data_IF_164827134758
#
_entry.id   IF_164827134758
#
_cell.length_a   1.000
_cell.length_b   1.000
_cell.length_c   1.000
_cell.angle_alpha   90.00
_cell.angle_beta   90.00
_cell.angle_gamma   90.00
#
_symmetry.space_group_name_H-M   'P 1'
#
loop_
_entity.id
_entity.type
_entity.pdbx_description
1 polymer ?
#
# COMPACT_ATOMS: atom_id res chain seq x y z
N UNK A 1 -21.46 -6.20 -13.70
CA UNK A 1 -20.03 -6.16 -13.95
C UNK A 1 -19.31 -5.79 -12.37
N UNK A 2 -18.61 -7.64 -12.89
CA UNK A 2 -18.11 -8.17 -11.53
C UNK A 2 -16.49 -7.61 -11.38
N UNK A 3 -15.85 -7.01 -10.47
CA UNK A 3 -15.30 -6.50 -10.04
C UNK A 3 -13.99 -7.67 -9.59
N UNK A 4 -12.29 -7.31 -10.75
CA UNK A 4 -11.05 -8.33 -11.25
C UNK A 4 -10.96 -8.34 -9.51
N UNK A 5 -10.36 -9.44 -8.62
CA UNK A 5 -9.54 -9.38 -7.18
C UNK A 5 -8.70 -9.72 -8.02
N UNK A 6 -7.99 -8.46 -7.41
CA UNK A 6 -6.00 -7.95 -8.00
C UNK A 6 -5.80 -8.94 -6.52
N UNK A 7 -6.50 -9.37 -5.97
CA UNK A 7 -5.57 -11.16 -5.23
C UNK A 7 -5.29 -12.13 -5.97
N UNK A 8 -3.96 -12.17 -6.92
CA UNK A 8 -3.67 -13.53 -7.25
C UNK A 8 -2.71 -14.24 -6.86
N UNK A 9 -3.12 -15.34 -7.11
CA UNK A 9 -3.14 -16.80 -5.92
C UNK A 9 -1.46 -17.35 -6.97
N UNK A 10 -0.51 -17.58 -6.54
CA UNK A 10 0.57 -18.49 -7.19
C UNK A 10 1.07 -19.34 -6.28
N UNK A 11 1.67 -20.32 -6.85
CA UNK A 11 2.48 -21.39 -6.00
C UNK A 11 3.88 -20.93 -5.80
N UNK A 12 4.47 -21.62 -4.17
CA UNK A 12 5.80 -21.13 -4.35
C UNK A 12 6.79 -21.67 -5.73
N UNK A 13 6.40 -22.79 -6.64
CA UNK A 13 7.10 -22.73 -7.61
C UNK A 13 6.50 -21.75 -9.07
N UNK A 14 5.37 -21.21 -9.19
CA UNK A 14 5.08 -20.64 -9.79
C UNK A 14 6.03 -19.05 -10.10
N UNK A 15 5.94 -19.05 -8.56
CA UNK A 15 7.14 -17.74 -8.52
C UNK A 15 8.34 -17.63 -8.64
N UNK A 16 9.42 -18.78 -8.71
CA UNK A 16 10.15 -18.90 -9.00
C UNK A 16 10.51 -19.01 -10.32
N UNK A 17 9.42 -19.93 -10.81
CA UNK A 17 9.57 -19.45 -12.57
C UNK A 17 9.41 -18.06 -12.91
N UNK A 18 8.70 -17.41 -12.32
CA UNK A 18 8.88 -16.22 -12.65
C UNK A 18 9.91 -15.10 -12.22
N UNK A 19 10.09 -15.26 -11.19
CA UNK A 19 11.79 -15.11 -11.15
C UNK A 19 12.82 -15.03 -12.08
N UNK A 20 12.66 -16.22 -12.27
CA UNK A 20 14.18 -17.50 -13.51
C UNK A 20 13.41 -16.47 -15.03
N UNK A 21 12.11 -16.00 -15.25
CA UNK A 21 12.41 -15.56 -16.13
C UNK A 21 12.38 -13.66 -16.29
N UNK A 22 12.86 -12.80 -15.01
CA UNK A 22 12.73 -11.73 -14.62
C UNK A 22 11.61 -11.24 -14.92
N UNK A 23 9.85 -11.65 -14.83
CA UNK A 23 8.69 -10.75 -14.41
C UNK A 23 8.60 -11.02 -13.01
N UNK A 24 9.78 -10.64 -12.08
CA UNK A 24 9.85 -10.43 -10.68
C UNK A 24 9.97 -8.50 -10.75
N UNK A 25 8.98 -8.28 -10.45
CA UNK A 25 9.04 -6.76 -10.06
C UNK A 25 10.30 -5.96 -8.64
N UNK A 26 11.34 -6.98 -8.51
CA UNK A 26 12.43 -6.36 -8.19
C UNK A 26 13.31 -5.86 -8.15
N UNK A 27 13.69 -4.85 -8.03
CA UNK A 27 14.94 -3.90 -8.85
C UNK A 27 16.25 -4.69 -8.58
N UNK A 28 16.79 -4.38 -9.76
CA UNK A 28 18.13 -5.19 -10.37
C UNK A 28 19.06 -5.17 -9.43
N UNK A 29 19.45 -4.09 -8.58
CA UNK A 29 20.00 -3.82 -7.70
C UNK A 29 19.67 -4.15 -6.24
N UNK A 30 18.94 -4.69 -5.54
CA UNK A 30 18.05 -4.83 -5.06
C UNK A 30 18.53 -5.35 -3.89
N UNK A 31 19.40 -4.98 -2.37
CA UNK A 31 20.20 -5.93 -1.30
C UNK A 31 19.39 -6.72 -1.30
N UNK A 32 19.84 -8.40 -0.69
CA UNK A 32 19.23 -9.62 -0.20
C UNK A 32 19.08 -8.58 1.13
N UNK A 33 17.94 -8.91 1.38
CA UNK A 33 16.82 -8.77 2.94
C UNK A 33 17.92 -9.91 4.08
N UNK A 34 18.11 -9.21 4.70
CA UNK A 34 18.73 -9.94 6.62
C UNK A 34 17.41 -10.44 6.68
N UNK A 35 17.38 -11.87 7.07
CA UNK A 35 16.29 -12.58 7.76
C UNK A 35 16.18 -12.15 8.95
N UNK A 36 15.00 -11.81 9.28
CA UNK A 36 14.77 -10.79 11.14
C UNK A 36 14.38 -11.96 12.07
N UNK A 37 14.75 -13.45 11.48
CA UNK A 37 15.11 -14.13 13.05
C UNK A 37 13.28 -14.47 13.14
N UNK A 38 13.42 -15.66 13.81
CA UNK A 38 11.84 -16.94 14.15
C UNK A 38 11.29 -15.39 15.10
N UNK A 39 12.17 -15.10 16.00
CA UNK A 39 11.80 -14.07 17.12
C UNK A 39 10.48 -13.12 16.66
N UNK A 40 11.25 -12.15 15.95
CA UNK A 40 10.46 -11.07 15.14
C UNK A 40 8.97 -11.65 14.33
N UNK A 41 8.92 -13.12 13.61
CA UNK A 41 7.86 -13.64 13.15
C UNK A 41 6.60 -14.50 14.48
N UNK A 42 7.39 -14.61 15.34
CA UNK A 42 6.46 -15.40 16.36
C UNK A 42 5.34 -13.85 17.37
N UNK A 43 5.96 -12.97 16.97
CA UNK A 43 5.27 -11.73 17.50
C UNK A 43 4.60 -10.44 16.77
N UNK A 44 4.88 -11.23 15.23
CA UNK A 44 4.55 -10.33 13.91
C UNK A 44 2.89 -10.34 14.17
N UNK A 45 2.42 -9.00 14.34
CA UNK A 45 0.58 -8.56 13.84
C UNK A 45 0.81 -8.76 12.57
N UNK A 46 -0.19 -9.77 12.28
CA UNK A 46 -0.50 -9.57 10.06
C UNK A 46 -2.00 -8.31 10.81
N UNK A 47 -1.29 -7.36 9.41
CA UNK A 47 -1.93 -5.81 9.43
C UNK A 47 -2.88 -6.56 8.04
N UNK A 48 -3.95 -6.48 8.26
CA UNK A 48 -4.68 -6.65 6.72
C UNK A 48 -5.12 -5.15 6.34
N UNK A 49 -5.08 -4.95 4.74
CA UNK A 49 -5.29 -3.90 4.48
C UNK A 49 -6.70 -3.19 4.39
N UNK A 50 -7.09 -1.77 5.29
CA UNK A 50 -8.43 -1.87 5.19
C UNK A 50 -8.97 -1.20 4.05
N UNK A 51 -9.77 -1.85 3.77
CA UNK A 51 -11.03 -1.40 2.40
C UNK A 51 -11.16 0.11 2.36
N UNK A 52 -10.50 0.97 1.34
CA UNK A 52 -10.60 2.04 1.05
C UNK A 52 -12.23 1.84 0.30
N UNK A 53 -13.43 3.03 0.60
CA UNK A 53 -14.22 3.10 0.17
C UNK A 53 -14.41 4.52 -0.99
N UNK A 54 -15.04 4.00 -2.36
CA UNK A 54 -15.02 4.82 -3.38
C UNK A 54 -16.14 5.52 -3.11
N UNK A 55 -15.67 7.08 -3.17
CA UNK A 55 -16.28 7.89 -2.98
C UNK A 55 -16.37 9.40 -3.48
N UNK A 56 -17.41 9.67 -4.18
CA UNK A 56 -17.22 10.64 -5.06
C UNK A 56 -17.07 12.55 -4.03
N UNK A 57 -16.33 12.47 -4.01
CA UNK A 57 -15.64 14.16 -3.24
C UNK A 57 -15.42 15.41 -4.06
N UNK A 58 -16.13 16.23 -3.49
CA UNK A 58 -15.90 17.36 -4.60
C UNK A 58 -14.34 18.49 -3.67
N UNK A 59 -13.33 18.96 -4.38
CA UNK A 59 -12.27 19.63 -4.04
C UNK A 59 -12.20 20.47 -4.53
N UNK A 60 -11.46 21.64 -3.66
CA UNK A 60 -10.81 22.93 -4.79
C UNK A 60 -9.88 22.40 -6.04
N UNK A 61 -9.68 23.34 -6.80
CA UNK A 61 -8.77 22.84 -8.32
C UNK A 61 -7.21 23.09 -7.85
N UNK A 62 -7.21 23.83 -7.13
CA UNK A 62 -5.56 24.26 -6.82
C UNK A 62 -5.22 23.29 -5.71
N UNK A 63 -6.00 23.10 -5.01
CA UNK A 63 -5.74 21.60 -3.85
C UNK A 63 -5.55 20.24 -4.62
N UNK A 64 -6.20 19.89 -5.43
CA UNK A 64 -6.16 19.00 -6.06
C UNK A 64 -4.94 19.31 -7.41
N UNK A 65 -4.75 20.04 -7.87
CA UNK A 65 -3.44 20.47 -9.05
C UNK A 65 -1.90 20.46 -8.02
N UNK A 66 -2.43 20.48 -6.80
CA UNK A 66 -0.49 20.75 -5.94
C UNK A 66 -0.67 18.88 -5.35
N UNK A 67 -1.64 18.50 -5.38
CA UNK A 67 -1.43 16.80 -5.27
C UNK A 67 -0.77 16.12 -5.82
N UNK A 68 -1.58 16.54 -7.69
CA UNK A 68 -1.01 15.96 -8.82
C UNK A 68 0.11 16.13 -9.18
N UNK A 69 0.58 17.58 -9.16
CA UNK A 69 2.35 18.13 -9.08
C UNK A 69 3.15 16.83 -8.34
N UNK A 70 2.51 16.21 -7.29
CA UNK A 70 3.86 15.52 -6.79
C UNK A 70 3.81 14.23 -7.25
N UNK A 71 2.97 13.87 -8.28
CA UNK A 71 3.10 12.55 -9.33
C UNK A 71 2.69 11.70 -8.83
N UNK A 72 2.51 9.94 -9.76
CA UNK A 72 2.29 9.02 -8.96
C UNK A 72 1.55 9.09 -7.38
N UNK A 73 0.35 8.48 -7.39
CA UNK A 73 0.05 8.13 -5.65
C UNK A 73 -0.80 9.28 -5.38
N UNK A 74 -1.10 10.56 -5.81
CA UNK A 74 -1.66 11.74 -5.62
C UNK A 74 -2.53 11.72 -4.47
N UNK A 75 -3.52 10.48 -4.85
CA UNK A 75 -4.66 10.07 -4.12
C UNK A 75 -4.24 9.34 -2.78
N UNK A 76 -3.62 8.64 -2.64
CA UNK A 76 -3.12 8.03 -1.23
C UNK A 76 -2.28 9.25 -0.55
N UNK A 77 -1.45 10.18 -1.10
CA UNK A 77 -1.03 11.09 -0.25
C UNK A 77 -2.07 11.79 0.18
N UNK A 78 -3.39 12.60 -0.31
CA UNK A 78 -4.60 13.36 -0.38
C UNK A 78 -5.01 12.32 0.92
N UNK A 79 -5.58 11.51 0.88
CA UNK A 79 -6.00 10.17 1.96
C UNK A 79 -5.32 10.25 3.14
N UNK A 80 -3.69 10.32 2.85
CA UNK A 80 -3.00 10.24 4.48
C UNK A 80 -3.44 11.45 5.18
N UNK A 81 -3.41 12.46 4.25
CA UNK A 81 -3.76 14.20 5.24
C UNK A 81 -4.97 13.81 5.41
N UNK A 82 -6.39 13.43 4.96
CA UNK A 82 -7.64 13.25 5.90
C UNK A 82 -7.89 12.27 6.46
N UNK A 83 -6.80 11.11 7.01
CA UNK A 83 -6.36 10.58 8.32
C UNK A 83 -5.75 10.99 8.89
N UNK A 84 -4.67 11.57 8.97
CA UNK A 84 -4.19 12.67 10.43
C UNK A 84 -4.72 13.38 10.59
N UNK A 85 -5.99 14.16 9.70
CA UNK A 85 -6.70 15.41 10.55
C UNK A 85 -7.73 14.67 11.21
N UNK A 86 -8.32 13.60 10.97
CA UNK A 86 -9.53 13.12 11.44
C UNK A 86 -9.02 12.16 13.00
N UNK A 87 -7.54 11.87 13.09
CA UNK A 87 -6.78 10.81 14.02
C UNK A 87 -6.35 12.22 15.18
N UNK A 88 -6.33 13.30 14.30
CA UNK A 88 -5.78 14.47 15.43
C UNK A 88 -6.79 14.91 16.29
N UNK A 89 -8.44 15.37 15.23
CA UNK A 89 -9.33 15.76 15.54
C UNK A 89 -10.33 14.54 16.53
N UNK A 90 -9.75 13.42 16.65
CA UNK A 90 -10.69 12.53 18.04
C UNK A 90 -9.81 12.62 19.10
N UNK A 91 -9.08 13.34 19.53
CA UNK A 91 -8.19 13.07 20.44
C UNK A 91 -7.46 11.87 20.58
N UNK A 92 -5.95 11.62 20.07
CA UNK A 92 -4.80 11.19 21.02
C UNK A 92 -5.15 9.84 21.58
N UNK A 93 -6.30 8.98 21.22
CA UNK A 93 -5.85 7.34 21.27
C UNK A 93 -5.49 6.63 19.64
N UNK A 94 -3.98 6.41 19.93
CA UNK A 94 -4.01 5.93 18.77
C UNK A 94 -4.19 4.26 19.09
N UNK A 95 -4.62 3.84 17.89
CA UNK A 95 -4.89 1.96 17.84
C UNK A 95 -3.82 1.45 17.78
#
# INVERSE_FOLDING_TARGET
MSKKSSIVRYSAEEIRRRIAHGEDKTRPNAPVAKSLGKNFWNSAKVVMPRNKAAVSLRVDADVLDWFKSQGPGHLSRMNAVLRSYVEASRGGKPR
#
